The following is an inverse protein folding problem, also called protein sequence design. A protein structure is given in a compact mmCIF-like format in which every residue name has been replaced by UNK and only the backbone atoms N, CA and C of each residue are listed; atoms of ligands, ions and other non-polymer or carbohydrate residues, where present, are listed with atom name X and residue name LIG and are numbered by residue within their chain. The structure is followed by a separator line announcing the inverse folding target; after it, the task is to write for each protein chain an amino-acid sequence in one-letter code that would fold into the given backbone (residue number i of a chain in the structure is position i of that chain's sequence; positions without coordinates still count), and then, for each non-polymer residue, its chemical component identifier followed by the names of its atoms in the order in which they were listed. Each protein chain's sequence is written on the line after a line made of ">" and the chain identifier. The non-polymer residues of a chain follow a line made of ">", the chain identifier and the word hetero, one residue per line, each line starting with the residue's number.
data_IF_711712987266
#
_entry.id   IF_711712987266
#
_cell.length_a   1.000
_cell.length_b   1.000
_cell.length_c   1.000
_cell.angle_alpha   90.00
_cell.angle_beta   90.00
_cell.angle_gamma   90.00
#
_symmetry.space_group_name_H-M   'P 1'
#
loop_
_entity.id
_entity.type
_entity.pdbx_description
1 polymer ?
#
# COMPACT_ATOMS: atom_id res chain seq x y z
N UNK A 1 -14.14 14.57 13.51
CA UNK A 1 -12.79 14.02 12.63
C UNK A 1 -12.73 14.88 11.45
N UNK A 2 -11.64 15.53 11.77
CA UNK A 2 -11.49 16.25 10.35
C UNK A 2 -10.92 15.88 9.19
N UNK A 3 -12.27 15.80 8.08
CA UNK A 3 -11.56 15.92 7.05
C UNK A 3 -10.41 16.24 6.79
N UNK A 4 -9.36 15.29 6.90
CA UNK A 4 -8.32 16.06 5.81
C UNK A 4 -8.43 16.26 4.54
N UNK A 5 -7.75 17.78 5.06
CA UNK A 5 -7.90 18.33 4.17
C UNK A 5 -7.12 18.22 2.47
N UNK A 6 -7.84 17.66 1.45
CA UNK A 6 -7.40 17.44 0.47
C UNK A 6 -6.14 18.35 0.08
N UNK A 7 -5.15 17.77 -0.28
CA UNK A 7 -4.62 19.08 -0.98
C UNK A 7 -4.57 18.81 -2.50
N UNK A 8 -4.53 19.75 -3.56
CA UNK A 8 -4.57 19.06 -5.51
C UNK A 8 -3.37 19.65 -5.18
N UNK A 9 -2.86 17.88 -5.58
CA UNK A 9 -1.14 17.70 -5.15
C UNK A 9 -1.28 16.94 -7.32
N UNK A 10 0.07 17.41 -7.45
CA UNK A 10 0.17 16.88 -8.86
C UNK A 10 0.65 15.18 -8.87
N UNK A 11 0.43 15.04 -10.22
CA UNK A 11 1.01 13.18 -10.29
C UNK A 11 2.36 12.88 -9.21
N UNK A 12 3.20 13.71 -9.86
CA UNK A 12 4.58 13.44 -9.81
C UNK A 12 5.05 13.46 -7.57
N UNK A 13 4.13 14.54 -6.99
CA UNK A 13 4.13 14.59 -5.69
C UNK A 13 3.87 13.55 -4.57
N UNK A 14 3.38 12.62 -5.53
CA UNK A 14 3.01 10.92 -5.06
C UNK A 14 4.59 10.23 -5.00
N UNK A 15 5.19 10.28 -5.56
CA UNK A 15 6.33 9.38 -5.86
C UNK A 15 7.42 9.72 -4.70
N UNK A 16 7.59 8.96 -4.23
CA UNK A 16 8.27 8.22 -3.41
C UNK A 16 8.45 7.65 -2.08
N UNK A 17 9.16 7.14 -0.99
CA UNK A 17 9.01 6.29 -0.08
C UNK A 17 8.23 6.83 1.25
N UNK A 18 7.00 6.33 1.63
CA UNK A 18 6.48 7.23 2.65
C UNK A 18 5.92 5.64 4.06
N UNK A 19 6.27 6.41 5.45
CA UNK A 19 5.43 5.41 6.30
C UNK A 19 4.66 5.74 7.09
N UNK A 20 4.14 4.88 7.39
CA UNK A 20 3.20 5.11 8.99
C UNK A 20 3.68 3.98 10.33
N UNK A 21 3.27 4.50 11.04
CA UNK A 21 4.01 3.89 12.35
C UNK A 21 3.26 4.30 13.41
N UNK A 22 2.48 3.10 14.35
CA UNK A 22 1.68 3.44 15.37
C UNK A 22 1.72 2.40 16.38
N UNK A 23 1.93 1.93 17.25
CA UNK A 23 1.20 1.10 18.37
C UNK A 23 1.84 -0.42 17.82
N UNK A 24 3.20 -0.78 17.64
CA UNK A 24 4.13 -1.56 16.54
C UNK A 24 3.48 -2.11 15.47
N UNK A 25 2.77 -1.60 14.75
CA UNK A 25 2.37 -1.85 13.41
C UNK A 25 3.60 -0.30 12.63
N UNK A 26 4.26 -1.32 11.24
CA UNK A 26 5.18 -0.39 10.22
C UNK A 26 4.55 -0.96 9.08
N UNK A 27 4.17 0.22 8.77
CA UNK A 27 3.77 0.39 7.00
C UNK A 27 4.60 0.87 6.14
N UNK A 28 4.65 0.48 5.41
CA UNK A 28 5.23 1.25 3.89
C UNK A 28 4.67 0.98 3.07
N UNK A 29 4.36 2.88 2.20
CA UNK A 29 4.02 2.81 1.12
C UNK A 29 5.19 3.05 -0.25
N UNK A 30 5.50 2.47 -1.39
CA UNK A 30 6.35 3.16 -1.63
C UNK A 30 5.16 3.54 -3.37
N UNK A 31 5.77 4.90 -4.05
CA UNK A 31 5.17 4.83 -5.47
C UNK A 31 6.53 5.41 -6.35
N UNK A 32 5.55 4.53 -7.47
CA UNK A 32 7.18 4.59 -8.69
C UNK A 32 6.24 4.95 -9.72
N UNK A 33 6.67 5.81 -10.79
CA UNK A 33 6.32 5.80 -11.90
C UNK A 33 7.29 4.91 -12.76
N UNK A 34 6.65 3.51 -13.52
CA UNK A 34 7.48 2.59 -14.44
C UNK A 34 6.47 2.90 -16.29
N UNK A 35 7.54 2.90 -16.88
CA UNK A 35 6.94 3.17 -18.52
C UNK A 35 6.01 3.78 -18.18
N UNK A 36 5.47 4.84 -17.50
CA UNK A 36 4.31 5.86 -18.02
C UNK A 36 2.99 5.74 -17.02
N UNK A 37 3.40 4.47 -16.26
CA UNK A 37 2.38 3.68 -15.68
C UNK A 37 2.74 4.38 -13.89
N UNK A 38 1.61 4.55 -12.98
CA UNK A 38 1.99 4.79 -11.46
C UNK A 38 1.61 3.53 -10.94
N UNK A 39 2.65 3.17 -9.75
CA UNK A 39 2.21 1.86 -9.70
C UNK A 39 2.92 2.13 -7.91
N UNK A 40 2.13 1.34 -7.52
CA UNK A 40 2.33 1.89 -5.52
C UNK A 40 1.88 0.07 -4.70
N UNK A 41 3.40 0.14 -4.10
CA UNK A 41 3.40 -1.09 -3.65
C UNK A 41 2.85 -0.39 -1.42
N UNK A 42 2.58 -1.55 -0.95
CA UNK A 42 2.11 -1.37 0.41
C UNK A 42 2.33 -2.67 0.91
N UNK A 43 3.15 -1.97 1.94
CA UNK A 43 3.55 -3.49 3.22
C UNK A 43 2.99 -3.32 4.38
N UNK A 44 2.97 -4.27 4.84
CA UNK A 44 1.81 -3.67 6.19
C UNK A 44 2.81 -5.53 6.87
N UNK A 45 3.54 -4.92 7.88
CA UNK A 45 3.80 -6.51 8.78
C UNK A 45 3.28 -6.34 10.05
N UNK A 46 2.32 -7.25 10.13
CA UNK A 46 1.13 -7.49 11.28
C UNK A 46 2.43 -7.83 12.72
N UNK A 47 2.25 -7.53 13.56
CA UNK A 47 2.86 -8.14 15.16
C UNK A 47 2.71 -9.48 14.83
N UNK A 48 1.94 -10.43 14.26
CA UNK A 48 0.83 -11.71 14.86
C UNK A 48 2.43 -12.67 13.83
N UNK A 49 3.42 -12.08 12.89
CA UNK A 49 3.98 -12.56 12.12
C UNK A 49 3.41 -12.84 10.60
N UNK A 50 2.56 -11.88 10.35
CA UNK A 50 2.12 -12.16 9.18
C UNK A 50 2.69 -10.66 8.15
N UNK A 51 2.84 -11.08 7.01
CA UNK A 51 2.61 -9.70 6.36
C UNK A 51 1.83 -9.81 5.33
N UNK A 52 1.20 -8.44 4.79
CA UNK A 52 0.20 -8.07 3.89
C UNK A 52 0.60 -7.04 3.41
N UNK A 53 0.75 -7.46 1.47
CA UNK A 53 1.14 -6.69 0.58
C UNK A 53 0.02 -6.24 -0.53
N UNK A 54 0.13 -5.25 -0.76
CA UNK A 54 -0.60 -4.52 -1.87
C UNK A 54 -0.05 -4.46 -3.08
N UNK A 55 -0.27 -4.45 -4.09
CA UNK A 55 0.71 -3.92 -5.28
C UNK A 55 -0.67 -3.30 -6.11
N UNK A 56 -0.36 -1.92 -6.66
CA UNK A 56 -1.52 -1.75 -7.16
C UNK A 56 -0.73 -0.96 -8.74
N UNK A 57 -1.96 -1.21 -9.90
CA UNK A 57 -1.44 -0.14 -10.96
C UNK A 57 -2.36 1.26 -10.97
N UNK A 58 -1.78 2.55 -11.06
CA UNK A 58 -2.73 3.53 -10.74
C UNK A 58 -2.96 4.53 -11.83
N UNK A 59 -3.72 5.49 -11.66
CA UNK A 59 -3.94 6.41 -12.67
C UNK A 59 -4.48 7.96 -12.21
N UNK A 60 -4.14 8.68 -12.78
CA UNK A 60 -3.95 9.83 -11.58
C UNK A 60 -5.18 10.38 -12.29
N UNK A 61 -6.17 11.22 -11.71
CA UNK A 61 -7.14 11.40 -11.89
C UNK A 61 -7.70 12.96 -10.38
N UNK A 62 -8.21 14.06 -10.87
CA UNK A 62 -8.71 14.88 -10.08
C UNK A 62 -7.68 15.15 -8.94
N UNK A 63 -6.31 14.91 -8.74
CA UNK A 63 -5.74 15.43 -8.10
C UNK A 63 -5.47 14.38 -6.87
N UNK A 64 -5.85 12.85 -7.13
CA UNK A 64 -5.69 11.47 -6.99
C UNK A 64 -4.90 10.88 -7.57
N UNK A 65 -4.57 9.39 -7.17
CA UNK A 65 -4.34 7.87 -7.30
C UNK A 65 -4.93 6.98 -7.51
N UNK A 66 -5.86 6.43 -8.34
CA UNK A 66 -6.87 5.18 -8.23
C UNK A 66 -6.52 4.71 -8.93
N UNK A 67 -6.82 3.52 -8.57
CA UNK A 67 -6.75 1.72 -8.76
C UNK A 67 -8.17 1.49 -8.97
N UNK A 68 -8.53 1.41 -9.83
CA UNK A 68 -9.99 0.45 -10.02
C UNK A 68 -10.78 -0.79 -10.02
N UNK A 69 -9.65 -1.67 -10.48
CA UNK A 69 -9.61 -2.98 -10.75
C UNK A 69 -8.33 -4.16 -11.09
N UNK A 70 -7.11 -2.94 -10.86
CA UNK A 70 -5.81 -3.64 -11.29
C UNK A 70 -4.90 -3.94 -9.74
N UNK A 71 -5.82 -4.20 -8.60
CA UNK A 71 -5.08 -3.84 -7.52
C UNK A 71 -5.20 -5.79 -7.45
N UNK A 72 -3.56 -6.02 -6.49
CA UNK A 72 -3.47 -7.56 -6.22
C UNK A 72 -2.61 -7.40 -4.17
N UNK A 73 -3.65 -8.23 -3.94
CA UNK A 73 -3.46 -8.44 -2.25
C UNK A 73 -2.62 -9.91 -2.12
N UNK A 74 -1.41 -10.05 -1.46
CA UNK A 74 -0.77 -11.04 -1.07
C UNK A 74 -1.02 -11.19 0.67
N UNK A 75 -0.95 -12.14 0.99
CA UNK A 75 -1.21 -12.34 2.38
C UNK A 75 -0.11 -13.74 2.99
N UNK A 76 0.88 -13.40 3.19
CA UNK A 76 2.05 -14.08 3.69
C UNK A 76 2.74 -14.83 4.92
N UNK A 77 2.45 -16.01 5.63
CA UNK A 77 2.52 -16.19 6.92
C UNK A 77 4.05 -16.88 6.93
N UNK A 78 4.97 -15.77 7.73
CA UNK A 78 6.43 -15.91 7.74
C UNK A 78 6.71 -17.24 8.93
N UNK A 79 5.88 -17.42 9.84
CA UNK A 79 6.22 -18.48 10.90
C UNK A 79 6.01 -19.43 10.16
N UNK A 80 4.81 -19.92 9.20
CA UNK A 80 5.18 -21.11 8.39
C UNK A 80 6.36 -21.15 7.41
N UNK A 81 6.61 -20.16 6.81
CA UNK A 81 7.42 -19.59 5.79
C UNK A 81 9.02 -20.14 6.28
N UNK A 82 9.48 -20.11 7.73
CA UNK A 82 10.51 -20.67 8.28
C UNK A 82 10.49 -21.63 9.06
N UNK A 83 9.44 -22.15 9.03
CA UNK A 83 9.17 -23.76 9.46
C UNK A 83 9.35 -24.70 8.72
N UNK A 84 8.95 -24.59 7.26
CA UNK A 84 9.14 -25.94 6.31
C UNK A 84 10.40 -25.90 5.70
N UNK A 85 10.92 -27.31 5.81
CA UNK A 85 12.67 -27.68 4.85
C UNK A 85 12.01 -27.48 3.49
N UNK A 86 12.95 -28.61 3.00
CA UNK A 86 13.36 -28.50 0.84
C UNK A 86 11.69 -28.67 -0.16
N UNK A 87 10.54 -28.88 0.96
CA UNK A 87 9.46 -29.06 -0.10
C UNK A 87 8.16 -28.18 0.18
N UNK A 88 8.10 -27.00 -0.51
CA UNK A 88 7.21 -25.50 0.08
C UNK A 88 5.81 -25.92 -0.71
N UNK A 89 4.69 -26.05 -0.09
CA UNK A 89 3.78 -25.75 -0.52
C UNK A 89 3.25 -24.58 -0.44
N UNK A 90 3.15 -23.61 -1.26
CA UNK A 90 3.09 -22.25 -1.00
C UNK A 90 1.71 -21.61 -1.67
N UNK A 91 0.88 -22.51 -0.94
CA UNK A 91 -0.38 -22.21 -1.20
C UNK A 91 -0.80 -21.91 0.56
N UNK A 92 -0.42 -23.25 1.45
CA UNK A 92 -0.30 -22.73 2.67
C UNK A 92 0.74 -21.35 3.63
N UNK A 93 1.24 -21.26 2.61
CA UNK A 93 2.05 -19.62 2.81
C UNK A 93 1.85 -18.59 2.68
N UNK A 94 1.28 -18.47 1.14
CA UNK A 94 0.87 -17.37 0.85
C UNK A 94 -0.33 -17.11 0.16
N UNK A 95 -1.62 -16.61 0.52
CA UNK A 95 -2.67 -16.22 -0.69
C UNK A 95 -2.66 -15.13 -1.01
N UNK A 96 -3.30 -15.05 -2.33
CA UNK A 96 -3.55 -14.12 -3.21
C UNK A 96 -4.75 -13.51 -3.54
N UNK A 97 -5.55 -12.09 -3.33
CA UNK A 97 -7.01 -11.63 -3.93
C UNK A 97 -6.58 -11.01 -4.95
N UNK A 98 -6.67 -11.04 -6.33
CA UNK A 98 -6.87 -10.17 -7.26
C UNK A 98 -8.23 -8.97 -6.99
N UNK A 99 -7.99 -8.13 -7.84
CA UNK A 99 -9.17 -7.01 -7.96
C UNK A 99 -9.28 -5.94 -7.23
N UNK A 100 -7.83 -5.89 -6.41
CA UNK A 100 -8.28 -4.61 -5.40
C UNK A 100 -8.11 -3.57 -5.66
N UNK A 101 -9.08 -2.60 -5.13
CA UNK A 101 -9.64 -1.27 -5.66
C UNK A 101 -8.79 -0.27 -4.19
N UNK A 102 -8.15 0.84 -5.05
CA UNK A 102 -7.91 2.32 -3.54
C UNK A 102 -7.89 3.67 -4.38
N UNK A 103 -7.80 4.41 -3.54
CA UNK A 103 -7.39 5.84 -3.99
C UNK A 103 -6.48 6.75 -2.96
N UNK A 104 -5.36 6.75 -3.24
CA UNK A 104 -4.14 7.30 -2.49
C UNK A 104 -4.56 9.02 -3.06
N UNK A 105 -4.52 9.75 -2.05
CA UNK A 105 -4.46 11.44 -2.19
C UNK A 105 -3.84 12.21 -1.06
N UNK A 106 -3.33 13.74 -1.46
CA UNK A 106 -2.64 14.51 -0.87
C UNK A 106 -3.29 14.94 0.45
N UNK A 107 -2.71 15.01 1.42
CA UNK A 107 -2.80 15.85 2.65
C UNK A 107 -1.85 17.04 3.24
N UNK A 108 -1.69 18.05 3.79
CA UNK A 108 -0.63 18.59 4.36
C UNK A 108 -0.03 17.70 5.29
N UNK A 109 -0.42 17.11 6.08
CA UNK A 109 0.77 15.69 6.56
C UNK A 109 1.01 14.52 5.93
N UNK A 110 1.01 14.44 4.59
CA UNK A 110 1.19 13.14 3.57
C UNK A 110 0.15 12.55 2.78
N UNK A 111 0.68 11.19 2.70
CA UNK A 111 -0.66 10.86 1.87
C UNK A 111 -1.27 9.88 2.80
N UNK A 112 -2.98 10.01 2.40
CA UNK A 112 -3.46 8.75 2.82
C UNK A 112 -4.14 8.08 1.66
N UNK A 113 -3.87 6.56 2.25
CA UNK A 113 -4.08 5.53 1.66
C UNK A 113 -5.70 5.12 2.37
N UNK A 114 -6.38 4.73 0.74
CA UNK A 114 -7.71 4.35 0.86
C UNK A 114 -7.56 3.19 0.56
N UNK A 115 -7.88 1.96 0.92
CA UNK A 115 -8.23 0.53 0.49
C UNK A 115 -9.62 0.42 0.21
N UNK A 116 -10.56 0.72 -0.97
CA UNK A 116 -11.71 0.71 -1.45
C UNK A 116 -12.25 -0.82 -1.03
N UNK A 117 -11.81 -2.05 -1.10
CA UNK A 117 -12.03 -3.41 -1.63
C UNK A 117 -11.99 -3.96 0.08
N UNK A 118 -11.44 -3.25 0.69
CA UNK A 118 -11.36 -3.85 2.50
C UNK A 118 -12.17 -2.66 3.06
N UNK A 119 -12.39 -1.67 2.91
CA UNK A 119 -13.06 -0.63 3.78
C UNK A 119 -12.02 0.08 5.01
N UNK A 120 -10.43 -0.34 4.82
CA UNK A 120 -10.09 -0.84 5.99
C UNK A 120 -8.61 -0.06 6.82
N UNK A 121 -8.65 1.12 5.50
CA UNK A 121 -7.36 2.51 5.71
C UNK A 121 -7.64 3.44 5.88
N UNK A 122 -8.46 3.92 5.71
CA UNK A 122 -9.54 5.37 6.07
C UNK A 122 -8.50 6.46 6.95
N UNK A 123 -7.89 6.08 7.23
CA UNK A 123 -7.42 6.50 8.96
C UNK A 123 -5.75 6.63 8.65
N UNK A 124 -5.20 5.81 7.36
CA UNK A 124 -3.61 5.90 7.68
C UNK A 124 -2.98 7.20 6.82
N UNK A 125 -2.67 7.89 7.31
CA UNK A 125 -1.56 9.11 6.50
C UNK A 125 -0.04 8.56 6.73
N UNK A 126 0.50 8.17 5.70
CA UNK A 126 1.94 8.24 5.34
C UNK A 126 2.47 8.90 5.34
N UNK A 127 3.67 9.42 6.18
CA UNK A 127 4.87 9.97 6.46
C UNK A 127 5.78 9.88 5.52
N UNK A 128 6.30 11.28 4.71
CA UNK A 128 7.28 11.14 3.93
C UNK A 128 8.89 10.69 4.50
N UNK A 129 9.38 9.77 3.48
CA UNK A 129 10.78 9.26 4.37
C UNK A 129 11.68 9.69 3.38
N UNK A 130 11.64 9.63 2.30
CA UNK A 130 12.64 9.77 0.93
C UNK A 130 12.25 9.41 -0.82
N UNK A 131 12.73 10.35 -1.56
CA UNK A 131 12.60 10.34 -3.01
C UNK A 131 13.03 8.90 -3.31
N UNK A 132 12.14 7.96 -4.29
CA UNK A 132 12.77 7.25 -5.09
C UNK A 132 12.70 7.70 -6.35
N UNK A 133 14.34 7.17 -6.99
CA UNK A 133 14.67 8.26 -7.85
C UNK A 133 14.73 6.65 -9.06
#
# INVERSE_FOLDING_TARGET
>A
MSEANNVNAAAEDFLGQWEYTKNDEYIMLAIVELDGEYQAAVSWNESTGMTKEWEYTLKYKDGKLVCDSYGLKSEINESKLAAQGDVIDLSDIMKTTPNQTAEFYMTSEGICWNNLSEGSAKDIVFKFLQNVG
#
